data_IF_576718452314
#
_entry.id   IF_576718452314
#
_cell.length_a   1.000
_cell.length_b   1.000
_cell.length_c   1.000
_cell.angle_alpha   90.00
_cell.angle_beta   90.00
_cell.angle_gamma   90.00
#
_symmetry.space_group_name_H-M   'P 1'
#
loop_
_entity.id
_entity.type
_entity.pdbx_description
1 polymer ?
#
# COMPACT_ATOMS: atom_id res chain seq x y z
N UNK A 1 17.05 31.10 36.92
CA UNK A 1 16.49 30.24 36.93
C UNK A 1 17.12 28.90 35.75
N UNK A 2 17.16 28.07 35.63
CA UNK A 2 17.76 26.81 34.99
C UNK A 2 16.71 26.80 33.80
N UNK A 3 17.88 27.22 32.34
CA UNK A 3 17.18 27.56 31.35
C UNK A 3 17.21 25.97 30.53
N UNK A 4 17.65 24.81 31.03
CA UNK A 4 17.07 23.57 30.61
C UNK A 4 15.70 23.53 31.02
N UNK A 5 14.83 23.35 32.39
CA UNK A 5 13.83 23.37 32.44
C UNK A 5 12.71 24.30 32.19
N UNK A 6 12.71 25.50 31.62
CA UNK A 6 11.88 26.58 31.00
C UNK A 6 12.06 26.05 29.55
N UNK A 7 12.82 25.74 28.82
CA UNK A 7 13.00 24.87 27.56
C UNK A 7 12.07 24.15 27.73
N UNK A 8 12.23 23.13 28.52
CA UNK A 8 11.28 21.63 28.85
C UNK A 8 9.75 22.22 29.05
N UNK A 9 9.46 22.85 29.48
CA UNK A 9 8.15 23.35 29.61
C UNK A 9 7.50 24.18 28.70
N UNK A 10 8.23 24.97 28.15
CA UNK A 10 7.76 25.70 26.62
C UNK A 10 7.78 24.14 25.33
N UNK A 11 8.57 23.80 25.28
CA UNK A 11 8.65 22.41 24.51
C UNK A 11 7.20 21.31 24.39
N UNK A 12 6.63 21.45 25.54
CA UNK A 12 5.36 20.81 26.42
C UNK A 12 4.26 21.44 26.08
N UNK A 13 4.30 22.79 26.08
CA UNK A 13 3.72 23.71 25.25
C UNK A 13 2.75 23.41 24.08
N UNK A 14 3.84 22.97 23.49
CA UNK A 14 3.40 22.62 21.56
C UNK A 14 3.99 23.92 21.15
N UNK A 15 5.36 24.39 21.97
CA UNK A 15 6.09 25.87 20.95
C UNK A 15 6.85 25.14 20.02
N UNK A 16 7.21 25.60 18.90
CA UNK A 16 8.16 25.43 18.07
C UNK A 16 9.61 25.48 18.80
N UNK A 17 10.98 24.83 18.42
CA UNK A 17 12.29 24.40 18.79
C UNK A 17 12.75 26.33 18.61
N UNK A 18 11.97 26.77 17.44
CA UNK A 18 12.92 28.19 17.06
C UNK A 18 12.48 29.35 18.04
N UNK A 19 11.07 29.10 17.86
CA UNK A 19 11.15 30.29 19.49
C UNK A 19 11.30 29.81 20.89
N UNK A 20 11.49 28.71 21.19
CA UNK A 20 12.05 27.74 22.71
C UNK A 20 13.37 28.75 22.89
N UNK A 21 14.20 28.78 21.57
CA UNK A 21 15.33 28.84 21.73
C UNK A 21 15.61 30.77 21.79
N UNK A 22 14.55 31.57 20.98
CA UNK A 22 14.75 32.36 21.52
C UNK A 22 14.25 33.24 22.60
N UNK A 23 13.23 32.85 23.57
CA UNK A 23 12.96 32.74 24.67
C UNK A 23 13.90 32.39 25.70
N UNK A 24 14.78 31.41 25.45
CA UNK A 24 15.57 30.78 26.88
C UNK A 24 17.07 31.81 26.36
N UNK A 25 16.99 32.08 25.52
CA UNK A 25 19.08 32.61 24.79
C UNK A 25 19.44 31.64 24.54
N UNK A 26 18.37 30.72 24.35
CA UNK A 26 19.53 29.02 23.73
C UNK A 26 19.73 28.93 22.41
N UNK A 27 21.14 28.37 22.18
CA UNK A 27 21.14 27.87 20.67
C UNK A 27 20.61 26.50 20.26
N UNK A 28 20.07 27.18 19.05
CA UNK A 28 19.07 26.00 18.36
C UNK A 28 19.30 24.63 18.31
N UNK A 29 20.24 24.19 18.72
CA UNK A 29 20.81 22.68 18.79
C UNK A 29 20.75 22.37 20.04
N UNK A 30 21.21 22.71 20.92
CA UNK A 30 20.97 22.57 22.75
C UNK A 30 19.38 22.52 22.53
N UNK A 31 18.14 23.21 22.41
CA UNK A 31 16.87 22.86 22.52
C UNK A 31 16.55 21.91 21.76
N UNK A 32 16.84 21.61 20.58
CA UNK A 32 17.03 20.29 19.67
C UNK A 32 17.09 19.02 20.43
N UNK A 33 18.11 19.26 21.13
CA UNK A 33 19.16 18.23 21.83
C UNK A 33 18.10 17.84 22.94
N UNK A 34 17.61 18.96 24.09
CA UNK A 34 17.44 18.77 24.90
C UNK A 34 15.39 17.90 24.86
N UNK A 35 15.11 19.07 23.65
CA UNK A 35 13.35 17.69 23.08
C UNK A 35 13.79 16.54 22.61
N UNK A 36 14.89 15.96 22.32
CA UNK A 36 15.19 14.68 21.49
C UNK A 36 15.57 13.91 22.77
N UNK A 37 16.34 14.17 23.72
CA UNK A 37 16.32 13.36 25.08
C UNK A 37 14.85 13.03 26.15
N UNK A 38 13.85 14.39 25.81
CA UNK A 38 12.74 14.36 26.75
C UNK A 38 11.77 13.86 25.88
N UNK A 39 11.75 13.22 24.98
CA UNK A 39 10.68 12.96 23.44
C UNK A 39 9.81 11.75 24.03
N UNK A 40 9.87 11.63 25.01
CA UNK A 40 9.13 10.63 25.37
C UNK A 40 7.24 10.80 25.11
N UNK A 41 7.21 11.86 24.95
CA UNK A 41 5.34 11.92 25.10
C UNK A 41 5.10 13.33 24.06
N UNK A 42 6.34 13.61 23.26
CA UNK A 42 6.05 14.79 21.70
C UNK A 42 5.20 13.98 21.03
N UNK A 43 4.10 14.40 20.03
CA UNK A 43 3.46 13.76 18.81
C UNK A 43 4.13 13.97 17.67
N UNK A 44 4.99 13.01 17.00
CA UNK A 44 6.18 12.98 15.85
C UNK A 44 4.93 13.91 14.79
N UNK A 45 5.02 14.74 14.22
CA UNK A 45 4.10 15.71 13.04
C UNK A 45 5.38 14.94 11.94
N UNK A 46 4.39 13.66 11.30
CA UNK A 46 5.09 13.00 10.09
C UNK A 46 4.90 14.42 8.78
N UNK A 47 5.88 15.08 9.46
CA UNK A 47 6.09 16.21 8.34
C UNK A 47 6.15 15.67 6.78
N UNK A 48 5.01 15.83 5.64
CA UNK A 48 5.08 15.99 4.37
C UNK A 48 4.40 16.07 3.66
N UNK A 49 3.95 16.17 2.43
CA UNK A 49 3.32 16.88 1.48
C UNK A 49 2.30 15.96 1.24
N UNK A 50 1.15 16.29 1.24
CA UNK A 50 -0.20 15.77 1.39
C UNK A 50 -0.22 14.80 -0.09
N UNK A 51 -0.82 13.41 0.18
CA UNK A 51 -0.36 12.56 -1.55
C UNK A 51 -1.63 13.40 -2.25
N UNK A 52 -1.19 13.52 -3.55
CA UNK A 52 -2.09 13.57 -4.68
C UNK A 52 -3.57 13.05 -4.72
N UNK A 53 -3.40 11.72 -4.42
CA UNK A 53 -4.78 10.81 -4.55
C UNK A 53 -5.11 10.82 -2.84
N UNK A 54 -6.35 11.27 -2.79
CA UNK A 54 -6.94 10.51 -1.37
C UNK A 54 -7.42 9.23 -1.14
N UNK A 55 -7.83 9.17 -0.34
CA UNK A 55 -8.65 7.33 -0.06
C UNK A 55 -10.03 7.00 -0.40
N UNK A 56 -10.62 8.30 -0.55
CA UNK A 56 -12.23 8.74 -1.11
C UNK A 56 -12.17 8.56 -2.27
N UNK A 57 -10.83 8.76 -2.92
CA UNK A 57 -10.99 8.51 -4.75
C UNK A 57 -10.51 7.58 -4.96
N UNK A 58 -9.75 7.14 -4.19
CA UNK A 58 -8.95 5.88 -4.58
C UNK A 58 -9.89 4.57 -4.29
N UNK A 59 -10.62 4.57 -3.79
CA UNK A 59 -11.54 3.08 -3.31
C UNK A 59 -12.59 2.93 -4.47
N UNK A 60 -12.76 3.81 -4.76
CA UNK A 60 -14.06 3.70 -6.25
C UNK A 60 -13.33 3.37 -7.35
N UNK A 61 -11.54 3.76 -7.47
CA UNK A 61 -11.28 3.51 -8.80
C UNK A 61 -10.54 1.66 -8.29
N UNK A 62 -10.46 1.36 -7.12
CA UNK A 62 -10.25 0.19 -7.02
C UNK A 62 -11.29 -1.03 -7.05
N UNK A 63 -12.65 -0.64 -6.29
CA UNK A 63 -13.95 -1.01 -6.90
C UNK A 63 -13.77 -1.62 -8.21
N UNK A 64 -13.36 -0.41 -8.94
CA UNK A 64 -13.84 -0.50 -10.14
C UNK A 64 -12.90 -0.91 -11.31
N UNK A 65 -11.65 -1.90 -10.60
CA UNK A 65 -10.34 -2.16 -11.25
C UNK A 65 -11.07 -4.19 -10.89
N UNK A 66 -11.23 -4.10 -9.61
CA UNK A 66 -11.91 -5.42 -9.24
C UNK A 66 -13.10 -6.00 -9.84
N UNK A 67 -14.21 -4.87 -9.91
CA UNK A 67 -15.07 -5.67 -10.96
C UNK A 67 -14.98 -5.10 -12.40
N UNK A 68 -13.82 -5.17 -12.62
CA UNK A 68 -13.14 -5.48 -14.15
C UNK A 68 -13.83 -4.11 -15.54
N UNK A 69 -14.38 -3.35 -14.69
CA UNK A 69 -14.78 -2.01 -15.37
C UNK A 69 -13.62 -1.23 -15.99
N UNK A 70 -12.77 -1.40 -15.35
CA UNK A 70 -11.38 -0.87 -15.58
C UNK A 70 -10.44 -1.55 -16.21
N UNK A 71 -9.96 -1.72 -17.02
CA UNK A 71 -9.06 -2.87 -17.65
C UNK A 71 -7.61 -2.94 -17.55
N UNK A 72 -7.15 -1.45 -17.36
CA UNK A 72 -5.92 -1.22 -16.78
C UNK A 72 -5.99 0.29 -15.71
N UNK A 73 -4.57 0.29 -15.30
CA UNK A 73 -4.37 1.64 -14.61
C UNK A 73 -4.17 2.93 -15.07
N UNK A 74 -4.02 2.48 -16.30
CA UNK A 74 -3.93 3.66 -17.60
C UNK A 74 -5.49 4.20 -17.42
N UNK A 75 -6.48 3.16 -17.76
CA UNK A 75 -7.58 3.84 -17.94
C UNK A 75 -8.57 4.42 -16.68
N UNK A 76 -8.05 3.98 -15.34
CA UNK A 76 -8.23 4.45 -14.18
C UNK A 76 -7.75 5.45 -13.53
N UNK A 77 -6.66 5.72 -14.04
CA UNK A 77 -5.59 7.57 -14.24
C UNK A 77 -6.42 8.43 -14.84
N UNK A 78 -6.98 7.95 -15.81
CA UNK A 78 -8.11 9.14 -16.93
C UNK A 78 -9.12 9.20 -16.05
N UNK A 79 -9.92 8.07 -16.08
CA UNK A 79 -11.10 8.60 -15.13
C UNK A 79 -10.95 9.49 -14.15
N UNK A 80 -9.50 9.75 -12.99
CA UNK A 80 -9.80 10.18 -12.03
C UNK A 80 -9.17 11.39 -12.78
N UNK A 81 -8.68 11.70 -13.52
CA UNK A 81 -8.03 12.83 -13.77
C UNK A 81 -8.97 13.64 -14.55
N UNK A 82 -10.12 13.28 -14.84
CA UNK A 82 -11.27 13.83 -15.55
C UNK A 82 -12.03 14.67 -14.11
N UNK A 83 -12.16 13.94 -12.88
CA UNK A 83 -12.50 14.81 -11.38
C UNK A 83 -11.03 15.54 -11.08
N UNK A 84 -10.23 15.99 -11.26
CA UNK A 84 -9.40 16.45 -10.94
C UNK A 84 -8.74 17.48 -11.36
N UNK A 85 -8.58 19.20 -10.99
CA UNK A 85 -7.69 20.00 -11.31
C UNK A 85 -6.38 19.87 -12.03
N UNK A 86 -6.07 18.85 -11.18
CA UNK A 86 -4.25 18.44 -11.26
C UNK A 86 -4.39 17.14 -11.70
N UNK A 87 -3.51 16.81 -12.86
CA UNK A 87 -3.59 15.60 -13.63
C UNK A 87 -2.46 14.55 -12.31
N UNK A 88 -2.63 12.99 -12.49
CA UNK A 88 -1.58 12.19 -11.64
C UNK A 88 -1.27 11.38 -12.59
N UNK A 89 -0.10 11.14 -12.35
CA UNK A 89 1.06 10.34 -13.29
C UNK A 89 0.24 8.81 -12.81
N UNK A 90 0.22 7.76 -14.42
CA UNK A 90 0.00 6.66 -13.68
C UNK A 90 0.80 5.93 -12.93
N UNK A 91 2.30 6.05 -12.56
CA UNK A 91 2.80 6.17 -12.02
C UNK A 91 3.05 5.98 -10.43
N UNK A 92 2.09 7.54 -10.18
CA UNK A 92 1.79 7.80 -8.65
C UNK A 92 0.75 6.80 -8.31
N UNK A 93 -0.52 6.74 -9.34
CA UNK A 93 -1.17 6.12 -9.18
C UNK A 93 -1.22 4.44 -9.05
N UNK A 94 -0.25 3.72 -9.62
CA UNK A 94 0.34 2.44 -9.39
C UNK A 94 1.26 2.53 -8.39
N UNK A 95 1.91 3.18 -7.48
CA UNK A 95 2.70 3.26 -6.13
C UNK A 95 1.66 3.16 -5.35
N UNK A 96 0.48 3.70 -5.27
CA UNK A 96 -0.53 4.21 -4.18
C UNK A 96 -1.32 2.12 -4.31
N UNK A 97 -1.66 2.26 -5.48
CA UNK A 97 -2.74 0.68 -5.72
C UNK A 97 -1.58 -0.50 -5.49
N UNK A 98 -0.10 -0.47 -5.40
CA UNK A 98 0.85 -1.36 -5.13
C UNK A 98 1.13 -1.46 -3.35
N UNK A 99 0.87 -0.16 -3.00
CA UNK A 99 0.53 -0.23 -1.44
C UNK A 99 -1.07 -1.13 -1.03
N UNK A 100 -1.91 -1.39 -1.76
CA UNK A 100 -3.06 -2.54 -2.12
C UNK A 100 -2.87 -3.46 -2.06
N UNK A 101 -2.01 -4.15 -2.48
CA UNK A 101 -2.20 -5.85 -2.64
C UNK A 101 -2.44 -6.04 -4.09
N UNK A 102 -2.66 -5.50 -4.83
CA UNK A 102 -3.20 -5.57 -6.30
C UNK A 102 -1.54 -5.89 -7.18
N UNK A 103 -0.78 -6.66 -7.57
CA UNK A 103 0.06 -7.36 -8.45
C UNK A 103 -0.39 -7.34 -10.17
N UNK A 104 -0.03 -6.78 -10.60
CA UNK A 104 0.05 -7.46 -12.08
C UNK A 104 0.41 -8.54 -12.28
N UNK A 105 -0.84 -9.41 -13.26
CA UNK A 105 -0.10 -10.81 -13.18
C UNK A 105 -0.79 -10.98 -14.59
N UNK A 106 0.68 -11.67 -15.93
CA UNK A 106 0.43 -12.02 -17.18
C UNK A 106 -0.72 -13.52 -16.84
N UNK A 107 -1.93 -13.39 -17.46
CA UNK A 107 -3.03 -14.27 -17.69
C UNK A 107 -1.88 -16.09 -17.94
N UNK A 108 -2.08 -16.92 -17.40
CA UNK A 108 -0.80 -17.82 -17.82
C UNK A 108 -2.06 -18.87 -19.32
N UNK A 109 -1.14 -19.09 -20.28
CA UNK A 109 -1.34 -19.52 -21.39
C UNK A 109 -1.96 -21.01 -21.15
N UNK A 110 -3.42 -21.37 -20.97
CA UNK A 110 -4.14 -22.58 -20.82
C UNK A 110 -4.45 -23.16 -22.58
N UNK A 111 -4.06 -24.18 -22.27
CA UNK A 111 -5.56 -25.40 -23.37
C UNK A 111 -6.81 -24.66 -23.39
N UNK A 112 -7.18 -24.11 -24.56
CA UNK A 112 -8.46 -24.83 -24.29
C UNK A 112 -9.40 -25.50 -23.94
N UNK A 113 -10.01 -26.04 -22.57
CA UNK A 113 -10.77 -26.93 -22.53
C UNK A 113 -11.97 -26.55 -22.52
N UNK A 114 -12.81 -27.81 -23.77
CA UNK A 114 -14.46 -27.50 -23.66
C UNK A 114 -15.01 -28.36 -22.75
N UNK A 115 -16.70 -27.53 -22.20
CA UNK A 115 -16.73 -28.55 -21.36
C UNK A 115 -17.11 -29.94 -21.21
N UNK A 116 -17.33 -30.68 -22.35
CA UNK A 116 -16.57 -31.84 -22.79
C UNK A 116 -15.33 -32.94 -21.92
N UNK A 117 -14.36 -31.81 -22.35
CA UNK A 117 -13.30 -32.24 -21.63
C UNK A 117 -12.81 -32.05 -20.19
N UNK A 118 -13.73 -31.15 -19.95
CA UNK A 118 -13.76 -30.98 -18.82
C UNK A 118 -14.25 -31.69 -17.17
N UNK A 119 -15.37 -32.35 -17.78
CA UNK A 119 -16.37 -33.58 -17.37
C UNK A 119 -15.51 -34.71 -17.22
N UNK A 120 -15.17 -35.14 -18.66
CA UNK A 120 -14.07 -36.15 -18.45
C UNK A 120 -12.97 -36.47 -17.67
N UNK A 121 -11.94 -34.91 -17.71
CA UNK A 121 -11.47 -35.33 -16.79
C UNK A 121 -11.46 -35.08 -15.62
N UNK A 122 -12.48 -34.88 -14.93
CA UNK A 122 -13.43 -34.69 -13.87
C UNK A 122 -13.58 -36.23 -13.56
N UNK A 123 -14.08 -37.10 -14.38
CA UNK A 123 -14.77 -38.74 -14.36
C UNK A 123 -13.29 -39.79 -13.89
N UNK A 124 -12.05 -39.20 -15.08
CA UNK A 124 -10.76 -39.97 -14.62
C UNK A 124 -10.65 -39.30 -13.23
N UNK A 125 -10.30 -37.99 -12.77
CA UNK A 125 -9.66 -38.11 -11.55
C UNK A 125 -10.67 -38.90 -10.48
N UNK A 126 -11.94 -38.68 -10.47
CA UNK A 126 -12.75 -39.56 -10.00
C UNK A 126 -12.98 -41.24 -9.68
N UNK A 127 -12.44 -41.46 -10.80
CA UNK A 127 -12.42 -43.16 -11.25
C UNK A 127 -11.30 -43.48 -10.43
N UNK A 128 -10.11 -42.84 -10.61
CA UNK A 128 -8.96 -43.10 -10.20
C UNK A 128 -8.35 -42.56 -8.22
N UNK A 129 -9.16 -41.84 -7.95
CA UNK A 129 -8.98 -41.35 -6.87
C UNK A 129 -8.47 -41.79 -5.66
N UNK A 130 -8.70 -43.04 -5.47
CA UNK A 130 -8.03 -43.85 -4.65
C UNK A 130 -7.00 -44.65 -5.48
N UNK A 131 -6.76 -44.08 -6.08
CA UNK A 131 -5.34 -45.18 -6.85
C UNK A 131 -3.74 -44.79 -6.04
N UNK A 132 -3.25 -45.46 -5.61
CA UNK A 132 -1.65 -45.19 -5.02
C UNK A 132 -0.44 -45.43 -5.65
N UNK A 133 0.72 -44.98 -5.30
CA UNK A 133 1.67 -45.04 -6.59
C UNK A 133 1.55 -46.40 -6.74
N UNK A 134 1.87 -47.26 -6.26
CA UNK A 134 1.79 -48.58 -7.07
C UNK A 134 0.44 -49.07 -7.91
N UNK A 135 -0.06 -48.81 -7.88
CA UNK A 135 -0.97 -49.15 -9.23
C UNK A 135 -0.87 -48.14 -10.26
N UNK A 136 -0.18 -46.77 -10.05
CA UNK A 136 -0.14 -46.03 -11.28
C UNK A 136 1.25 -46.61 -12.28
N UNK A 137 2.21 -47.54 -11.26
CA UNK A 137 3.04 -47.98 -12.10
C UNK A 137 2.96 -49.29 -12.61
N UNK A 138 1.45 -49.71 -12.98
CA UNK A 138 1.18 -50.70 -14.30
C UNK A 138 0.62 -50.07 -15.20
N UNK A 139 0.33 -49.10 -15.08
CA UNK A 139 -0.06 -48.11 -16.09
C UNK A 139 0.99 -47.75 -17.13
N UNK A 140 1.01 -48.53 -18.21
CA UNK A 140 1.65 -47.94 -19.53
C UNK A 140 1.15 -46.46 -20.28
N UNK A 141 1.99 -45.84 -20.22
CA UNK A 141 1.82 -44.25 -20.92
C UNK A 141 2.53 -44.50 -22.66
N UNK A 142 1.95 -44.44 -23.69
CA UNK A 142 2.40 -44.91 -24.60
C UNK A 142 2.19 -43.45 -25.79
#
# INVERSE_FOLDING_TARGET
MNGIVVALRLTREGQSTRQVAKTVDLCLNSVRRIHLWNKENVPMNSGGRPRKLDESMVNPLKLNLKRGFFKSAVQATKEADKLRTVPVSVYTFNRQHLETFMRHRLPRRNPLLKTEYKEDRMKFVNKYEQWEDPDWKRVIFT
#
